data_IF_190499876233
#
_entry.id   IF_190499876233
#
_cell.length_a   1.000
_cell.length_b   1.000
_cell.length_c   1.000
_cell.angle_alpha   90.00
_cell.angle_beta   90.00
_cell.angle_gamma   90.00
#
_symmetry.space_group_name_H-M   'P 1'
#
loop_
_entity.id
_entity.type
_entity.pdbx_description
1 polymer ?
#
# COMPACT_ATOMS: atom_id res chain seq x y z
N UNK A 1 -4.64 -6.40 -13.70
CA UNK A 1 -4.31 -6.79 -12.79
C UNK A 1 -4.65 -6.28 -12.11
N UNK A 2 -4.43 -5.73 -10.73
CA UNK A 2 -5.30 -5.34 -9.56
C UNK A 2 -4.28 -4.98 -8.56
N UNK A 3 -4.42 -3.36 -7.92
CA UNK A 3 -3.47 -3.75 -6.55
C UNK A 3 -4.93 -2.64 -5.74
N UNK A 4 -4.62 -2.66 -4.43
CA UNK A 4 -5.97 -2.20 -3.89
C UNK A 4 -4.84 -1.37 -2.30
N UNK A 5 -5.12 -0.14 -2.20
CA UNK A 5 -4.60 0.45 -1.52
C UNK A 5 -4.10 1.81 -1.76
N UNK A 6 -3.37 2.76 -0.56
CA UNK A 6 -2.85 4.06 -1.38
C UNK A 6 -1.58 4.09 -1.48
N UNK A 7 -1.26 4.68 -2.50
CA UNK A 7 0.31 4.92 -2.92
C UNK A 7 1.43 5.41 -2.14
N UNK A 8 1.48 4.41 -1.34
CA UNK A 8 2.83 4.86 0.07
C UNK A 8 3.86 3.80 -0.66
N UNK A 9 5.77 4.53 0.39
CA UNK A 9 6.56 3.64 0.23
C UNK A 9 5.72 2.01 0.80
N UNK A 10 5.64 2.28 2.07
CA UNK A 10 5.54 0.94 2.87
C UNK A 10 4.53 -0.34 1.66
N UNK A 11 3.44 0.58 0.74
CA UNK A 11 2.40 -0.13 -0.12
C UNK A 11 3.97 -0.82 -1.45
N UNK A 12 5.20 -0.54 -1.54
CA UNK A 12 6.04 -0.76 -2.18
C UNK A 12 5.81 -0.49 -3.81
N UNK A 13 4.73 0.88 -3.83
CA UNK A 13 4.48 1.50 -5.45
C UNK A 13 5.32 1.43 -6.12
N UNK A 14 6.89 1.97 -6.12
CA UNK A 14 7.45 2.00 -7.05
C UNK A 14 8.37 0.68 -7.90
N UNK A 15 8.71 -0.24 -6.68
CA UNK A 15 9.30 -1.91 -6.88
C UNK A 15 7.89 -2.62 -7.88
N UNK A 16 6.59 -2.01 -7.57
CA UNK A 16 5.61 -3.05 -7.91
C UNK A 16 5.38 -1.88 -9.58
N UNK A 17 5.23 -1.07 -10.05
CA UNK A 17 5.62 -0.29 -11.13
C UNK A 17 6.53 -0.43 -11.58
N UNK A 18 7.58 -0.51 -11.39
CA UNK A 18 9.28 -1.48 -11.89
C UNK A 18 8.53 -2.77 -12.90
N UNK A 19 8.24 -3.88 -11.58
CA UNK A 19 7.87 -5.17 -12.24
C UNK A 19 6.30 -5.42 -13.06
N UNK A 20 5.63 -4.45 -12.99
CA UNK A 20 4.39 -4.14 -13.59
C UNK A 20 5.08 -3.76 -15.21
N UNK A 21 5.89 -2.85 -15.42
CA UNK A 21 6.46 -2.58 -16.40
C UNK A 21 7.12 -3.45 -17.45
N UNK A 22 7.62 -4.47 -16.57
CA UNK A 22 8.21 -5.71 -17.63
C UNK A 22 7.46 -6.32 -17.56
N UNK A 23 6.59 -7.04 -17.28
CA UNK A 23 5.17 -8.08 -17.82
C UNK A 23 4.38 -7.15 -18.82
N UNK A 24 3.96 -6.11 -18.37
CA UNK A 24 2.82 -5.71 -19.43
C UNK A 24 3.67 -5.55 -21.12
N UNK A 25 4.76 -5.41 -20.88
CA UNK A 25 5.44 -5.93 -22.29
C UNK A 25 5.42 -6.91 -22.72
N UNK A 26 5.09 -7.88 -22.25
CA UNK A 26 4.84 -9.48 -22.74
C UNK A 26 3.58 -9.87 -22.98
N UNK A 27 2.34 -8.68 -21.54
CA UNK A 27 0.89 -9.94 -21.68
C UNK A 27 -0.09 -8.94 -22.06
N UNK A 28 0.48 -7.50 -22.11
CA UNK A 28 -0.53 -6.23 -22.71
C UNK A 28 -1.89 -6.29 -21.42
N UNK A 29 -1.32 -6.48 -20.35
CA UNK A 29 -2.80 -6.82 -19.15
C UNK A 29 -2.66 -5.27 -18.72
N UNK A 30 -3.06 -4.74 -18.33
CA UNK A 30 -3.53 -3.72 -17.16
C UNK A 30 -3.97 -3.81 -15.95
N UNK A 31 -2.84 -2.50 -15.61
CA UNK A 31 -2.82 -2.68 -13.83
C UNK A 31 -3.96 -1.55 -13.52
N UNK A 32 -5.11 -2.38 -12.75
CA UNK A 32 -6.01 -1.05 -12.41
C UNK A 32 -5.46 -0.99 -10.36
N UNK A 33 -5.32 0.66 -10.36
CA UNK A 33 -4.89 1.33 -8.59
C UNK A 33 -6.28 1.36 -8.45
N UNK A 34 -6.96 0.71 -7.18
CA UNK A 34 -7.93 1.29 -6.29
C UNK A 34 -7.62 1.46 -5.17
N UNK A 35 -7.99 2.59 -4.46
CA UNK A 35 -7.59 3.19 -3.58
C UNK A 35 -7.18 4.92 -3.06
N UNK A 36 -7.36 5.46 -1.71
CA UNK A 36 -7.04 6.97 -1.73
C UNK A 36 -5.98 7.46 -1.74
N UNK A 37 -5.39 8.05 -2.90
CA UNK A 37 -4.36 8.94 -3.09
C UNK A 37 -4.52 10.56 -2.38
N UNK A 38 -3.82 10.13 -0.90
CA UNK A 38 -4.17 11.18 -0.14
C UNK A 38 -2.98 12.23 -0.39
N UNK A 39 -1.51 10.57 -0.57
CA UNK A 39 -0.07 11.86 -0.98
C UNK A 39 -0.16 11.35 -2.89
N UNK A 40 -0.68 12.31 -3.26
CA UNK A 40 -0.28 12.51 -4.78
C UNK A 40 1.68 12.92 -3.84
N UNK A 41 2.76 12.20 -4.01
CA UNK A 41 4.00 12.52 -4.32
C UNK A 41 3.63 12.47 -5.86
N UNK A 42 3.71 13.14 -6.27
CA UNK A 42 4.11 14.15 -7.77
C UNK A 42 5.13 13.57 -8.19
N UNK A 43 6.09 12.54 -7.78
CA UNK A 43 7.26 12.14 -8.06
C UNK A 43 7.12 10.49 -7.87
N UNK A 44 5.78 9.60 -7.41
CA UNK A 44 5.94 8.44 -7.53
C UNK A 44 4.81 8.75 -8.57
N UNK A 45 3.86 9.19 -8.98
CA UNK A 45 3.29 9.25 -10.44
C UNK A 45 4.09 9.68 -11.70
N UNK A 46 4.76 10.90 -11.17
CA UNK A 46 5.79 11.01 -12.76
C UNK A 46 6.61 9.84 -12.98
N UNK A 47 7.18 9.05 -12.00
CA UNK A 47 7.96 7.93 -12.03
C UNK A 47 6.99 7.19 -12.54
N UNK A 48 5.90 6.59 -12.04
CA UNK A 48 5.06 5.85 -12.81
C UNK A 48 4.78 5.91 -14.05
N UNK A 49 4.47 7.65 -14.29
CA UNK A 49 4.49 8.20 -16.31
C UNK A 49 5.89 8.02 -16.91
N UNK A 50 6.89 7.68 -15.87
CA UNK A 50 8.12 7.89 -16.94
C UNK A 50 8.11 6.49 -18.14
N UNK A 51 7.98 5.23 -17.32
CA UNK A 51 7.64 4.18 -18.10
C UNK A 51 6.30 4.03 -19.14
N UNK A 52 6.99 3.52 -20.44
CA UNK A 52 6.34 3.72 -21.38
C UNK A 52 4.67 2.35 -20.76
N UNK A 53 4.74 1.80 -19.93
CA UNK A 53 3.63 0.87 -19.76
C UNK A 53 2.58 1.49 -18.71
N UNK A 54 2.99 3.20 -18.64
CA UNK A 54 2.25 4.38 -17.68
C UNK A 54 0.66 4.52 -18.37
N UNK A 55 0.21 4.17 -19.96
CA UNK A 55 -0.87 4.32 -20.77
C UNK A 55 -1.49 3.14 -19.75
N UNK A 56 -1.04 2.24 -19.66
CA UNK A 56 -2.10 0.83 -19.30
C UNK A 56 -2.40 1.06 -17.75
N UNK A 57 -2.25 1.85 -17.05
CA UNK A 57 -2.84 1.92 -15.38
C UNK A 57 -3.94 2.92 -15.18
N UNK A 58 -5.11 2.54 -14.60
CA UNK A 58 -6.07 2.87 -14.65
C UNK A 58 -6.10 3.19 -12.55
N UNK A 59 -6.74 4.78 -12.84
CA UNK A 59 -6.71 4.86 -11.54
C UNK A 59 -8.34 5.24 -11.34
N UNK A 60 -9.20 4.79 -11.29
CA UNK A 60 -10.78 5.04 -11.22
C UNK A 60 -10.77 6.43 -9.80
N UNK A 61 -11.47 7.40 -10.66
CA UNK A 61 -11.55 8.23 -9.57
C UNK A 61 -12.62 7.85 -8.17
N UNK A 62 -13.04 6.79 -8.35
CA UNK A 62 -13.88 6.05 -6.65
C UNK A 62 -14.75 4.98 -7.20
N UNK A 63 -14.24 3.65 -6.60
CA UNK A 63 -14.97 2.69 -6.86
C UNK A 63 -16.02 2.38 -5.10
N UNK A 64 -17.18 1.89 -5.79
CA UNK A 64 -18.47 1.89 -4.11
C UNK A 64 -17.86 0.58 -3.77
N UNK A 65 -17.63 0.48 -1.96
CA UNK A 65 -17.36 -0.68 -1.67
C UNK A 65 -18.34 -1.70 -1.88
N UNK A 66 -19.05 -1.66 -2.29
CA UNK A 66 -20.44 -2.82 -2.84
C UNK A 66 -20.02 -2.76 -4.50
N UNK A 67 -18.88 -2.17 -5.11
CA UNK A 67 -18.54 -2.63 -6.31
C UNK A 67 -17.18 -3.60 -6.50
N UNK A 68 -16.54 -3.37 -4.73
CA UNK A 68 -15.21 -4.51 -5.18
C UNK A 68 -15.00 -5.67 -5.04
N UNK A 69 -16.25 -6.53 -5.07
CA UNK A 69 -16.60 -7.75 -5.12
C UNK A 69 -16.26 -8.13 -6.68
N UNK A 70 -16.85 -7.60 -7.68
CA UNK A 70 -16.72 -7.87 -8.72
C UNK A 70 -15.59 -6.98 -9.36
N UNK A 71 -14.87 -5.98 -8.90
CA UNK A 71 -13.16 -5.66 -9.15
C UNK A 71 -12.42 -6.46 -8.90
N UNK A 72 -12.64 -7.24 -7.94
CA UNK A 72 -11.95 -8.74 -7.60
C UNK A 72 -12.05 -9.82 -8.66
N UNK A 73 -12.98 -9.89 -8.88
CA UNK A 73 -13.37 -11.00 -9.40
C UNK A 73 -12.75 -11.04 -11.29
N UNK A 74 -12.63 -9.61 -11.56
CA UNK A 74 -12.29 -9.74 -13.02
C UNK A 74 -11.25 -9.05 -12.99
N UNK A 75 -10.28 -9.06 -12.29
CA UNK A 75 -9.22 -9.00 -11.95
C UNK A 75 -7.85 -10.75 -12.34
N UNK A 76 -6.68 -10.56 -13.17
CA UNK A 76 -6.50 -11.84 -13.35
C UNK A 76 -5.25 -11.88 -12.40
N UNK A 77 -5.45 -11.53 -11.65
CA UNK A 77 -4.41 -11.63 -10.27
C UNK A 77 -4.82 -10.00 -9.09
N UNK A 78 -4.77 -10.17 -8.07
CA UNK A 78 -4.40 -8.85 -7.19
C UNK A 78 -2.85 -9.22 -7.21
N UNK A 79 -2.34 -8.00 -7.22
CA UNK A 79 -0.64 -7.84 -7.01
C UNK A 79 -0.67 -6.75 -5.85
N UNK A 80 -0.18 -7.64 -4.70
CA UNK A 80 0.43 -6.42 -3.61
C UNK A 80 1.91 -7.16 -3.15
N UNK A 81 2.33 -6.27 -3.49
CA UNK A 81 3.88 -6.50 -2.88
C UNK A 81 4.05 -5.76 -1.77
N UNK A 82 3.27 -5.40 -0.77
CA UNK A 82 3.89 -4.26 0.25
C UNK A 82 5.42 -4.89 1.03
N UNK A 83 5.98 -4.02 1.78
CA UNK A 83 7.33 -3.57 2.77
C UNK A 83 6.08 -4.33 3.81
N UNK A 84 5.57 -3.72 4.66
CA UNK A 84 4.94 -3.91 5.63
C UNK A 84 3.44 -3.51 5.57
N UNK A 85 2.26 -4.76 6.35
CA UNK A 85 1.22 -4.65 6.45
C UNK A 85 0.61 -4.86 7.76
N UNK A 86 -0.43 -4.41 7.95
CA UNK A 86 -0.60 -5.07 10.12
C UNK A 86 -1.33 -6.39 9.35
N UNK A 87 -2.33 -6.11 8.29
CA UNK A 87 -2.82 -7.38 8.08
C UNK A 87 -3.13 -7.57 6.77
N UNK A 88 -3.05 -6.72 5.48
CA UNK A 88 -3.47 -7.26 4.06
C UNK A 88 -4.57 -7.31 3.61
N UNK A 89 -5.42 -6.49 3.96
CA UNK A 89 -6.98 -7.08 3.86
C UNK A 89 -7.37 -7.17 2.28
N UNK A 90 -6.52 -6.92 1.71
CA UNK A 90 -6.74 -7.48 -0.07
C UNK A 90 -6.88 -8.54 -0.08
N UNK A 91 -5.58 -9.28 0.66
CA UNK A 91 -5.35 -10.46 0.56
C UNK A 91 -6.98 -12.02 1.02
N UNK A 92 -7.62 -11.85 1.72
CA UNK A 92 -8.76 -12.58 2.40
C UNK A 92 -9.59 -11.97 1.17
N UNK A 93 -9.58 -10.70 1.08
CA UNK A 93 -11.12 -10.11 -0.07
C UNK A 93 -10.51 -10.99 -1.37
N UNK A 94 -9.75 -10.94 -2.11
CA UNK A 94 -9.15 -11.51 -3.42
C UNK A 94 -9.60 -13.27 -2.99
N UNK A 95 -9.46 -14.09 -2.06
CA UNK A 95 -9.25 -15.38 -2.06
C UNK A 95 -10.82 -15.60 -1.70
N UNK A 96 -11.76 -14.44 -1.00
CA UNK A 96 -13.21 -14.99 -1.32
C UNK A 96 -13.63 -14.63 -2.59
N UNK A 97 -13.65 -13.97 -3.47
CA UNK A 97 -13.78 -13.70 -5.08
C UNK A 97 -12.99 -14.51 -5.70
N UNK A 98 -12.35 -15.29 -4.90
CA UNK A 98 -11.51 -16.06 -6.28
C UNK A 98 -10.24 -15.88 -6.75
N UNK A 99 -10.32 -14.20 -6.80
CA UNK A 99 -8.96 -13.86 -7.47
C UNK A 99 -8.06 -14.39 -6.94
N UNK A 100 -6.92 -14.89 -7.89
CA UNK A 100 -5.46 -15.09 -7.54
C UNK A 100 -4.36 -14.32 -6.82
N UNK A 101 -3.61 -14.24 -6.04
CA UNK A 101 -3.08 -13.36 -5.18
C UNK A 101 -1.23 -13.40 -5.48
N UNK A 102 -0.94 -12.43 -5.69
CA UNK A 102 0.85 -12.70 -5.57
C UNK A 102 0.88 -11.39 -4.57
N UNK A 103 1.96 -11.90 -3.80
CA UNK A 103 1.80 -11.08 -2.47
C UNK A 103 3.43 -11.58 -1.62
N UNK A 104 3.75 -10.40 -0.76
CA UNK A 104 5.51 -10.48 -0.51
C UNK A 104 4.97 -11.86 0.08
N UNK A 105 6.72 -12.13 0.64
CA UNK A 105 7.21 -13.36 1.26
C UNK A 105 7.04 -13.10 2.63
N UNK A 106 6.87 -11.48 3.15
CA UNK A 106 7.01 -11.02 4.48
C UNK A 106 5.81 -10.83 5.25
N UNK A 107 6.34 -10.86 6.63
CA UNK A 107 4.91 -10.25 7.15
C UNK A 107 3.61 -10.67 7.10
N UNK A 108 2.58 -9.99 7.83
CA UNK A 108 1.14 -11.05 7.49
C UNK A 108 0.75 -10.97 6.62
N UNK A 109 1.04 -10.38 5.51
CA UNK A 109 0.64 -11.02 4.29
C UNK A 109 0.95 -12.47 4.08
N UNK A 110 2.01 -12.64 3.90
CA UNK A 110 2.04 -14.73 4.12
C UNK A 110 1.68 -15.61 4.77
N UNK A 111 1.39 -15.02 5.90
CA UNK A 111 0.77 -15.75 6.91
C UNK A 111 -0.18 -15.79 6.65
N UNK A 112 -1.49 -14.72 6.70
CA UNK A 112 -2.64 -14.56 5.55
C UNK A 112 -2.73 -15.55 4.30
N UNK A 113 -2.09 -15.42 3.37
CA UNK A 113 -1.85 -16.70 2.06
C UNK A 113 -1.90 -17.96 2.96
N UNK A 114 -0.96 -18.01 3.74
CA UNK A 114 -0.73 -19.60 4.03
C UNK A 114 -0.76 -20.56 3.05
N UNK A 115 -0.34 -20.32 2.03
CA UNK A 115 0.29 -21.27 1.00
C UNK A 115 -0.75 -21.11 -0.10
N UNK A 116 -1.61 -20.19 -0.45
CA UNK A 116 -2.54 -20.16 -1.25
C UNK A 116 -2.22 -18.40 -2.28
N UNK A 117 -1.33 -18.18 -2.15
CA UNK A 117 -0.80 -16.91 -2.95
C UNK A 117 0.61 -17.09 -3.26
N UNK A 118 1.11 -17.26 -4.33
CA UNK A 118 2.60 -16.56 -4.69
C UNK A 118 3.32 -15.33 -4.11
N UNK A 119 4.17 -16.16 -3.55
CA UNK A 119 4.84 -15.37 -2.86
C UNK A 119 6.46 -14.39 -3.50
N UNK A 120 6.52 -13.62 -3.23
CA UNK A 120 7.28 -12.72 -3.88
C UNK A 120 8.20 -11.78 -3.08
N UNK A 121 9.84 -11.58 -2.37
CA UNK A 121 10.39 -11.14 -2.40
C UNK A 121 10.33 -9.35 -2.74
N UNK A 122 9.90 -8.53 -1.77
CA UNK A 122 9.11 -7.41 -1.67
C UNK A 122 10.89 -5.98 -2.58
N UNK A 123 11.46 -6.50 -2.26
CA UNK A 123 12.97 -5.35 -2.81
C UNK A 123 13.34 -5.89 -3.80
N UNK A 124 12.88 -7.57 -4.79
CA UNK A 124 13.41 -8.29 -5.91
C UNK A 124 12.38 -7.84 -6.92
N UNK A 125 12.57 -6.92 -7.57
CA UNK A 125 12.15 -6.67 -8.56
C UNK A 125 11.54 -7.45 -9.98
N UNK A 126 12.92 -8.40 -10.17
CA UNK A 126 13.07 -10.00 -11.47
C UNK A 126 12.19 -11.08 -10.48
N UNK A 127 12.04 -10.84 -9.16
CA UNK A 127 11.64 -11.92 -8.58
C UNK A 127 9.48 -11.65 -8.70
N UNK A 128 9.80 -10.19 -8.36
CA UNK A 128 7.97 -9.92 -8.30
C UNK A 128 7.65 -10.19 -9.78
N UNK A 129 8.39 -9.71 -11.09
CA UNK A 129 8.04 -9.69 -12.06
C UNK A 129 8.08 -11.12 -12.58
N UNK A 130 8.45 -11.91 -12.56
CA UNK A 130 8.64 -13.17 -12.53
C UNK A 130 7.26 -14.35 -11.73
N UNK A 131 6.74 -13.54 -10.25
CA UNK A 131 5.55 -14.71 -9.92
C UNK A 131 4.67 -13.67 -10.42
N UNK A 132 4.60 -12.95 -11.19
CA UNK A 132 3.47 -11.98 -12.11
C UNK A 132 2.91 -12.70 -13.57
N UNK A 133 4.21 -13.05 -13.79
CA UNK A 133 4.22 -13.94 -15.35
C UNK A 133 4.08 -15.26 -14.47
N UNK A 134 4.55 -16.47 -13.81
CA UNK A 134 4.21 -17.56 -13.77
C UNK A 134 2.38 -17.54 -13.37
N UNK A 135 2.20 -16.36 -12.75
CA UNK A 135 0.23 -16.62 -11.98
C UNK A 135 0.04 -16.34 -13.41
N UNK A 136 -0.03 -15.31 -14.20
CA UNK A 136 -0.60 -14.88 -15.46
C UNK A 136 -0.82 -15.89 -16.85
N UNK A 137 0.50 -16.77 -16.90
CA UNK A 137 1.08 -17.32 -17.89
C UNK A 137 0.27 -19.10 -17.97
N UNK A 138 0.29 -19.07 -16.49
CA UNK A 138 0.06 -21.26 -16.00
C UNK A 138 -1.11 -20.89 -15.66
N UNK A 139 -2.00 -21.12 -16.65
CA UNK A 139 -3.88 -21.46 -15.68
C UNK A 139 -3.77 -22.47 -15.12
N UNK A 140 -3.03 -23.76 -14.64
CA UNK A 140 -2.90 -24.50 -14.12
C UNK A 140 -2.68 -24.33 -12.55
N UNK A 141 -1.31 -23.78 -12.48
CA UNK A 141 -0.97 -22.99 -10.96
C UNK A 141 -2.33 -21.74 -10.50
N UNK A 142 -2.47 -20.75 -11.54
CA UNK A 142 -3.27 -20.08 -11.16
C UNK A 142 -4.88 -20.90 -10.17
N UNK A 143 -5.11 -21.98 -11.21
CA UNK A 143 -6.52 -22.18 -10.43
C UNK A 143 -6.10 -23.16 -9.44
N UNK A 144 -5.19 -23.68 -9.14
CA UNK A 144 -4.00 -24.12 -7.77
C UNK A 144 -4.46 -22.78 -6.63
N UNK A 145 -4.13 -21.99 -6.67
CA UNK A 145 -4.28 -21.11 -6.06
C UNK A 145 -5.01 -20.53 -5.13
N UNK A 146 -6.27 -20.18 -6.62
CA UNK A 146 -7.78 -20.16 -6.50
C UNK A 146 -8.38 -21.51 -5.77
N UNK A 147 -8.48 -22.09 -5.69
CA UNK A 147 -8.93 -23.27 -4.87
C UNK A 147 -7.70 -23.37 -3.49
N UNK A 148 -6.93 -23.33 -3.58
CA UNK A 148 -6.33 -22.44 -2.10
C UNK A 148 -7.07 -21.47 -1.31
N UNK A 149 -7.08 -20.55 -2.10
CA UNK A 149 -7.77 -19.35 -1.60
C UNK A 149 -8.64 -19.46 -1.19
N UNK A 150 -9.65 -20.32 -1.82
CA UNK A 150 -11.29 -20.54 -1.40
C UNK A 150 -11.33 -21.10 -0.07
N UNK A 151 -10.64 -22.18 -0.36
CA UNK A 151 -10.34 -23.18 1.49
C UNK A 151 -9.59 -22.18 2.41
N UNK A 152 -8.81 -21.16 2.01
CA UNK A 152 -8.62 -20.45 3.80
C UNK A 152 -9.90 -20.17 4.44
N UNK A 153 -9.91 -20.25 5.38
CA UNK A 153 -10.58 -19.96 6.82
C UNK A 153 -11.38 -18.28 6.09
N UNK A 154 -12.45 -17.61 6.23
CA UNK A 154 -13.08 -16.70 5.94
C UNK A 154 -12.45 -15.50 7.82
N UNK A 155 -11.52 -14.87 7.11
CA UNK A 155 -11.23 -13.94 8.33
C UNK A 155 -12.36 -13.19 9.05
N UNK A 156 -12.34 -13.53 10.16
CA UNK A 156 -13.73 -13.19 10.69
C UNK A 156 -14.26 -11.69 10.84
N UNK A 157 -13.66 -10.87 9.73
CA UNK A 157 -14.44 -9.88 9.27
C UNK A 157 -15.59 -10.38 8.18
N UNK A 158 -15.38 -11.17 7.58
CA UNK A 158 -16.47 -12.05 6.38
C UNK A 158 -17.33 -12.99 6.97
N UNK A 159 -17.31 -13.70 8.50
CA UNK A 159 -18.15 -14.48 8.08
C UNK A 159 -19.37 -14.18 9.52
N UNK A 160 -20.77 -14.75 9.08
CA UNK A 160 -22.10 -14.58 9.63
C UNK A 160 -22.88 -12.77 9.58
N UNK A 161 -23.93 -13.44 9.29
CA UNK A 161 -24.98 -12.22 9.88
C UNK A 161 -24.76 -10.71 8.04
N UNK A 162 -25.67 -10.41 7.86
CA UNK A 162 -25.56 -9.47 6.57
C UNK A 162 -25.13 -7.96 7.10
N UNK A 163 -23.71 -8.43 7.60
CA UNK A 163 -22.82 -6.84 8.03
C UNK A 163 -21.59 -7.12 6.69
N UNK A 164 -21.97 -5.96 6.42
CA UNK A 164 -20.88 -5.76 4.93
C UNK A 164 -19.53 -6.00 5.20
N UNK A 165 -18.75 -7.05 4.68
CA UNK A 165 -17.17 -7.18 4.54
C UNK A 165 -16.37 -5.82 4.25
N UNK A 166 -16.93 -5.14 3.66
CA UNK A 166 -16.56 -3.78 3.39
C UNK A 166 -16.28 -2.41 4.31
N UNK A 167 -16.59 -2.81 5.39
CA UNK A 167 -16.86 -1.75 6.50
C UNK A 167 -15.07 -1.27 6.79
N UNK A 168 -14.25 -1.84 6.46
CA UNK A 168 -12.83 -1.34 6.80
C UNK A 168 -11.74 -0.31 6.26
N UNK A 169 -12.80 0.29 4.97
CA UNK A 169 -12.23 1.33 4.48
C UNK A 169 -13.04 2.62 4.79
N UNK A 170 -14.13 2.66 5.36
CA UNK A 170 -14.78 3.83 6.01
C UNK A 170 -14.70 3.58 7.80
N UNK A 171 -14.41 3.11 8.01
CA UNK A 171 -14.22 2.74 9.78
C UNK A 171 -13.20 3.24 10.37
N UNK A 172 -11.64 2.86 9.62
CA UNK A 172 -10.47 3.19 10.24
C UNK A 172 -10.01 4.81 9.74
N UNK A 173 -10.47 5.29 8.92
CA UNK A 173 -9.88 6.51 7.98
C UNK A 173 -11.14 7.78 8.12
N UNK A 174 -12.02 7.21 8.97
CA UNK A 174 -13.05 8.67 8.94
C UNK A 174 -13.41 8.80 10.64
N UNK A 175 -12.79 8.82 11.08
CA UNK A 175 -12.45 9.43 12.36
C UNK A 175 -10.96 9.66 13.87
N UNK A 176 -10.56 10.69 12.41
CA UNK A 176 -10.12 11.45 13.27
C UNK A 176 -10.37 12.88 13.16
N UNK A 177 -10.95 13.13 14.66
CA UNK A 177 -11.83 14.49 14.21
C UNK A 177 -10.84 15.97 13.59
N UNK A 178 -11.17 16.42 12.96
CA UNK A 178 -10.74 17.70 12.13
C UNK A 178 -10.28 18.30 13.60
N UNK A 179 -8.98 18.39 14.04
CA UNK A 179 -8.77 19.21 14.84
C UNK A 179 -8.34 21.22 14.64
N UNK A 180 -9.40 21.56 14.21
CA UNK A 180 -10.16 22.60 14.39
C UNK A 180 -11.38 23.49 14.10
N UNK A 181 -11.50 23.59 15.23
CA UNK A 181 -12.66 24.09 16.04
C UNK A 181 -12.56 24.80 17.64
N UNK A 182 -13.06 25.59 18.11
CA UNK A 182 -12.45 27.07 18.65
C UNK A 182 -12.37 26.54 19.80
N UNK A 183 -11.44 27.20 20.21
CA UNK A 183 -10.53 27.36 22.17
C UNK A 183 -11.53 27.52 22.71
N UNK A 184 -12.13 26.32 23.40
CA UNK A 184 -12.72 26.45 24.93
C UNK A 184 -11.70 26.76 25.93
N UNK A 185 -11.49 27.32 26.64
CA UNK A 185 -10.85 27.37 28.06
C UNK A 185 -10.98 26.70 28.62
N UNK A 186 -9.94 25.27 29.05
CA UNK A 186 -10.09 24.91 30.32
C UNK A 186 -8.74 24.47 30.70
N UNK A 187 -8.31 25.13 32.15
CA UNK A 187 -7.52 24.90 32.86
C UNK A 187 -6.87 23.56 33.32
N UNK A 188 -5.99 23.27 32.84
CA UNK A 188 -5.06 21.99 33.51
C UNK A 188 -4.23 22.79 34.65
N UNK A 189 -4.35 22.26 35.82
CA UNK A 189 -3.55 22.70 37.17
C UNK A 189 -2.47 22.47 36.76
N UNK A 190 -1.53 22.09 37.89
CA UNK A 190 0.24 22.05 37.17
C UNK A 190 0.94 23.38 37.01
N UNK A 191 1.62 24.39 37.94
CA UNK A 191 2.32 25.70 37.39
C UNK A 191 3.65 25.48 36.59
N UNK A 192 3.62 26.07 35.46
CA UNK A 192 5.42 26.27 34.86
C UNK A 192 4.51 27.78 34.16
N UNK A 193 5.75 28.93 34.92
CA UNK A 193 5.66 29.99 34.85
C UNK A 193 5.25 30.65 33.21
N UNK A 194 4.85 31.27 32.65
CA UNK A 194 4.88 31.76 31.04
C UNK A 194 5.63 32.65 31.13
N UNK A 195 6.45 32.51 29.63
CA UNK A 195 7.50 34.21 29.07
C UNK A 195 7.02 33.09 28.04
N UNK A 196 6.62 34.89 27.30
CA UNK A 196 6.69 34.43 25.45
C UNK A 196 7.66 34.38 24.58
N UNK A 197 8.01 33.25 24.01
CA UNK A 197 9.20 33.45 22.98
C UNK A 197 8.55 33.82 21.62
N UNK A 198 9.23 34.70 21.61
CA UNK A 198 9.46 35.75 19.94
C UNK A 198 9.11 34.87 18.73
N UNK A 199 8.51 35.58 17.50
CA UNK A 199 7.79 34.87 16.45
C UNK A 199 9.27 34.79 16.04
N UNK A 200 9.67 33.85 15.09
CA UNK A 200 10.65 33.47 14.12
C UNK A 200 9.97 33.14 12.82
N UNK A 201 10.36 34.24 11.97
CA UNK A 201 10.67 34.49 11.05
C UNK A 201 11.30 32.89 10.00
N UNK A 202 10.83 32.35 8.65
CA UNK A 202 11.12 31.93 7.95
C UNK A 202 12.05 32.15 7.03
N UNK A 203 13.60 31.64 6.72
CA UNK A 203 14.27 31.43 5.78
C UNK A 203 15.02 29.85 5.12
N UNK A 204 14.53 29.95 4.20
CA UNK A 204 15.02 28.74 3.18
C UNK A 204 14.76 27.27 4.04
N UNK A 205 14.03 26.16 3.83
CA UNK A 205 13.55 25.29 3.67
C UNK A 205 14.72 24.18 3.64
N UNK A 206 14.33 23.21 5.17
CA UNK A 206 15.00 21.60 5.58
C UNK A 206 14.75 21.55 6.95
N UNK A 207 13.87 20.63 7.12
CA UNK A 207 13.72 20.46 8.49
C UNK A 207 14.19 18.79 8.77
N UNK A 208 15.41 18.89 9.29
CA UNK A 208 15.66 17.58 9.93
C UNK A 208 15.58 17.59 11.45
N UNK A 209 15.04 16.78 11.89
CA UNK A 209 14.99 16.17 13.24
C UNK A 209 16.11 14.94 13.82
N UNK A 210 17.06 15.56 14.41
CA UNK A 210 18.21 15.33 15.38
C UNK A 210 17.62 15.17 16.82
N UNK A 211 18.02 13.44 17.00
CA UNK A 211 17.41 12.74 18.23
C UNK A 211 18.83 13.46 19.27
N UNK A 212 18.29 13.97 20.49
CA UNK A 212 18.97 14.39 21.56
C UNK A 212 20.19 13.57 21.74
N UNK A 213 21.39 14.51 21.75
CA UNK A 213 22.41 13.69 22.82
C UNK A 213 23.50 13.67 21.90
N UNK A 214 23.90 14.40 20.85
CA UNK A 214 25.14 14.27 19.91
C UNK A 214 26.05 15.43 20.01
N UNK A 215 27.11 15.37 19.99
CA UNK A 215 28.01 16.89 20.18
C UNK A 215 28.70 17.11 18.43
N UNK A 216 28.34 18.10 18.05
CA UNK A 216 28.62 18.62 17.15
C UNK A 216 30.23 18.37 16.48
N UNK A 217 31.06 17.44 16.04
CA UNK A 217 32.15 17.39 15.33
C UNK A 217 32.27 18.01 13.90
N UNK A 218 33.00 18.79 13.66
CA UNK A 218 33.27 19.76 12.59
C UNK A 218 34.36 19.10 12.14
N UNK A 219 34.12 18.01 10.57
CA UNK A 219 35.57 18.15 9.75
C UNK A 219 34.41 17.85 8.40
N UNK A 220 35.54 18.77 7.02
CA UNK A 220 35.17 18.90 6.06
C UNK A 220 35.71 17.84 5.27
N UNK A 221 35.02 16.99 4.43
CA UNK A 221 35.68 16.81 3.02
C UNK A 221 34.58 15.39 2.80
N UNK A 222 34.97 15.10 1.37
CA UNK A 222 33.94 14.21 0.38
C UNK A 222 34.45 12.68 0.19
N UNK A 223 33.09 12.25 -0.09
CA UNK A 223 33.26 11.34 -0.93
C UNK A 223 33.16 9.79 -0.68
N UNK A 224 32.90 9.11 -1.40
CA UNK A 224 31.78 7.20 -1.36
C UNK A 224 31.22 6.74 -0.20
N UNK A 225 30.46 6.23 -0.62
CA UNK A 225 29.63 5.34 0.16
C UNK A 225 29.48 3.87 -0.53
N UNK A 226 30.38 3.09 0.21
CA UNK A 226 30.63 1.55 -0.14
C UNK A 226 29.06 1.36 1.46
#
# INVERSE_FOLDING_TARGET
MLFVGGITLLKNFERLMEAFARVHERQAIPLVVVGFNRWRFENDLAFAKSHRASAHILFPSFVADEAMPQVYRMASCLFFPSIYEGFGIPVPEAFATGCPVVTTNRGCTSEVAGGAAHLVDPFDVEDMAQGLELVLSDQAYCQELIARGRARPPTSASTAAPVNPWIYSSKYFTKLPNRRGPRASLAAPWGISREPLRQCQTYQGTNYMLPPGGVMVDSPDRGRYI
#
